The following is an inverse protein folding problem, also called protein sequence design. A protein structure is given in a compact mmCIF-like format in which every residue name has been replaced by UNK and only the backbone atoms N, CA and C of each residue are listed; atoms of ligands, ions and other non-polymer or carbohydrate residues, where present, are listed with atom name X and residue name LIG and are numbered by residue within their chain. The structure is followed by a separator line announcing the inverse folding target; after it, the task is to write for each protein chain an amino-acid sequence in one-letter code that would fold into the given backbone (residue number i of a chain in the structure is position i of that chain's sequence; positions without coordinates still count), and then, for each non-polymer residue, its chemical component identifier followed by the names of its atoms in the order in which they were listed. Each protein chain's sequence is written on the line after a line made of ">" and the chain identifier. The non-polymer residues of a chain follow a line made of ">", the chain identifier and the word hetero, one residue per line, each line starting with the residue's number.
data_IF_551884516505
#
_entry.id   IF_551884516505
#
_cell.length_a   1.000
_cell.length_b   1.000
_cell.length_c   1.000
_cell.angle_alpha   90.00
_cell.angle_beta   90.00
_cell.angle_gamma   90.00
#
_symmetry.space_group_name_H-M   'P 1'
#
loop_
_entity.id
_entity.type
_entity.pdbx_description
1 polymer ?
#
# COMPACT_ATOMS: atom_id res chain seq x y z
N UNK A 1 30.79 -12.84 -23.78
CA UNK A 1 30.09 -13.17 -22.67
C UNK A 1 29.86 -11.81 -22.13
N UNK A 2 28.50 -12.14 -21.85
CA UNK A 2 27.56 -11.30 -20.69
C UNK A 2 26.35 -11.52 -21.31
N UNK A 3 25.84 -12.33 -21.19
CA UNK A 3 23.86 -12.89 -21.22
C UNK A 3 23.43 -12.13 -20.15
N UNK A 4 22.89 -10.47 -20.40
CA UNK A 4 21.94 -9.83 -19.07
C UNK A 4 20.96 -10.96 -19.29
N UNK A 5 20.93 -11.64 -18.50
CA UNK A 5 19.63 -12.74 -18.19
C UNK A 5 18.87 -11.80 -17.19
N UNK A 6 18.06 -10.46 -18.04
CA UNK A 6 16.66 -9.96 -17.35
C UNK A 6 15.62 -11.25 -17.60
N UNK A 7 15.41 -11.57 -15.87
CA UNK A 7 14.71 -12.62 -16.38
C UNK A 7 13.23 -11.36 -15.89
N UNK A 8 12.39 -11.78 -17.11
CA UNK A 8 11.26 -10.68 -17.33
C UNK A 8 9.89 -11.84 -16.38
N UNK A 9 10.41 -10.84 -14.91
CA UNK A 9 9.21 -10.69 -14.03
C UNK A 9 7.59 -10.58 -14.61
N UNK A 10 7.08 -11.62 -14.52
CA UNK A 10 5.52 -10.88 -15.16
C UNK A 10 5.12 -9.71 -14.61
N UNK A 11 4.66 -8.41 -15.96
CA UNK A 11 4.48 -7.44 -15.32
C UNK A 11 3.15 -7.06 -13.71
N UNK A 12 2.35 -8.59 -14.09
CA UNK A 12 1.29 -8.67 -13.02
C UNK A 12 1.84 -9.00 -11.80
N UNK A 13 2.90 -9.52 -11.61
CA UNK A 13 3.75 -10.38 -10.51
C UNK A 13 4.47 -9.02 -9.91
N UNK A 14 5.09 -8.26 -10.44
CA UNK A 14 5.57 -7.08 -9.79
C UNK A 14 5.10 -5.50 -9.16
N UNK A 15 3.47 -5.81 -10.38
CA UNK A 15 1.92 -4.86 -9.42
C UNK A 15 2.07 -5.13 -8.62
N UNK A 16 1.45 -6.65 -8.26
CA UNK A 16 1.29 -7.27 -7.19
C UNK A 16 2.19 -7.24 -5.49
N UNK A 17 3.17 -6.95 -6.06
CA UNK A 17 4.14 -6.66 -5.10
C UNK A 17 4.44 -5.54 -4.71
N UNK A 18 4.45 -4.87 -5.67
CA UNK A 18 4.77 -3.21 -5.08
C UNK A 18 3.19 -3.26 -4.67
N UNK A 19 2.10 -3.47 -4.67
CA UNK A 19 1.06 -3.57 -4.13
C UNK A 19 1.31 -3.77 -2.87
N UNK A 20 1.46 -5.32 -2.27
CA UNK A 20 1.68 -6.10 -1.39
C UNK A 20 2.34 -5.00 -0.09
N UNK A 21 3.76 -4.33 -1.02
CA UNK A 21 4.45 -3.40 -0.23
C UNK A 21 4.02 -2.13 0.39
N UNK A 22 3.17 -1.51 -0.41
CA UNK A 22 3.09 -0.04 -0.49
C UNK A 22 1.36 -0.30 0.64
N UNK A 23 0.57 -1.17 0.42
CA UNK A 23 -0.98 -0.70 1.35
C UNK A 23 -0.55 -0.72 2.69
N UNK A 24 0.11 -1.23 3.50
CA UNK A 24 0.09 -1.42 4.79
C UNK A 24 0.64 -0.03 4.64
N UNK A 25 1.56 0.67 4.47
CA UNK A 25 2.32 2.01 4.74
C UNK A 25 0.86 3.15 4.55
N UNK A 26 -0.13 2.73 3.01
CA UNK A 26 -0.85 3.56 2.93
C UNK A 26 -2.19 3.52 4.41
N UNK A 27 -2.64 2.75 4.58
CA UNK A 27 -3.46 2.29 5.37
C UNK A 27 -2.63 2.53 7.06
N UNK A 28 -1.65 2.90 7.34
CA UNK A 28 -0.97 3.07 8.39
C UNK A 28 -1.17 4.63 8.91
N UNK A 29 -0.33 5.18 7.20
CA UNK A 29 -0.84 6.98 7.25
C UNK A 29 -2.20 7.21 7.64
N UNK A 30 -3.36 6.35 6.41
CA UNK A 30 -4.49 6.84 6.89
C UNK A 30 -5.20 6.60 8.69
N UNK A 31 -5.02 5.98 9.21
CA UNK A 31 -5.17 5.40 10.54
C UNK A 31 -4.22 6.68 11.71
N UNK A 32 -2.99 7.30 11.24
CA UNK A 32 -2.44 8.61 11.93
C UNK A 32 -3.01 9.55 11.07
N UNK A 33 -4.20 9.60 9.93
CA UNK A 33 -4.76 10.78 9.45
C UNK A 33 -5.53 10.64 10.33
N UNK A 34 -6.51 9.96 10.36
CA UNK A 34 -8.03 9.83 11.46
C UNK A 34 -7.26 10.35 12.90
N UNK A 35 -6.03 10.03 13.71
CA UNK A 35 -6.05 10.46 14.87
C UNK A 35 -5.22 11.61 15.00
N UNK A 36 -5.21 12.40 13.66
CA UNK A 36 -4.90 13.67 13.81
C UNK A 36 -5.99 14.72 13.64
N UNK A 37 -6.96 14.24 12.84
CA UNK A 37 -8.11 14.72 12.85
C UNK A 37 -9.02 15.24 13.70
N UNK A 38 -9.36 13.78 14.35
CA UNK A 38 -9.68 13.83 15.75
C UNK A 38 -9.24 14.03 17.10
N UNK A 39 -7.83 14.29 17.17
CA UNK A 39 -7.36 15.39 18.36
C UNK A 39 -6.55 16.54 17.67
N UNK A 40 -6.97 17.04 16.64
CA UNK A 40 -6.75 18.21 15.86
C UNK A 40 -7.49 19.46 16.66
N UNK A 41 -7.51 20.68 16.16
CA UNK A 41 -8.68 21.56 16.20
C UNK A 41 -9.33 22.13 15.60
N UNK A 42 -9.89 20.69 14.97
CA UNK A 42 -10.80 21.01 13.64
C UNK A 42 -12.58 20.95 14.05
N UNK A 43 -13.33 21.51 13.95
CA UNK A 43 -14.69 21.48 14.14
C UNK A 43 -15.60 20.78 13.28
N UNK A 44 -15.24 20.92 12.10
CA UNK A 44 -15.59 20.01 10.73
C UNK A 44 -15.00 18.82 10.16
N UNK A 45 -14.64 18.05 11.03
CA UNK A 45 -13.44 17.15 10.48
C UNK A 45 -14.61 15.75 9.96
N UNK A 46 -15.68 15.79 10.64
CA UNK A 46 -16.69 14.30 9.94
C UNK A 46 -16.72 13.79 8.79
N UNK A 47 -16.84 15.09 7.63
CA UNK A 47 -16.92 15.07 6.09
C UNK A 47 -15.15 14.03 6.26
N UNK A 48 -14.06 14.52 6.58
CA UNK A 48 -12.65 14.10 5.96
C UNK A 48 -12.69 12.77 7.00
N UNK A 49 -13.32 12.51 8.17
CA UNK A 49 -13.17 10.99 8.89
C UNK A 49 -13.93 9.48 7.97
N UNK A 50 -15.18 9.97 7.57
CA UNK A 50 -16.01 9.52 6.97
C UNK A 50 -15.14 8.78 5.46
N UNK A 51 -14.21 10.12 4.86
CA UNK A 51 -13.79 9.77 3.67
C UNK A 51 -12.56 9.05 4.18
N UNK A 52 -11.67 9.20 4.86
CA UNK A 52 -10.84 8.02 5.47
C UNK A 52 -11.14 6.81 5.74
N UNK A 53 -12.41 6.58 6.57
CA UNK A 53 -12.64 5.14 7.06
C UNK A 53 -12.75 4.88 5.47
N UNK A 54 -13.83 5.75 4.58
CA UNK A 54 -14.00 4.83 3.36
C UNK A 54 -12.58 4.24 2.32
N UNK A 55 -12.04 4.89 2.53
CA UNK A 55 -10.52 4.76 2.08
C UNK A 55 -9.79 3.86 2.70
N UNK A 56 -9.86 3.06 3.84
CA UNK A 56 -9.24 2.64 4.68
C UNK A 56 -9.93 1.46 4.39
N UNK A 57 -11.25 1.04 4.58
CA UNK A 57 -11.55 -0.14 4.75
C UNK A 57 -11.22 -0.65 2.85
N UNK A 58 -11.72 0.10 2.06
CA UNK A 58 -11.25 0.04 0.50
C UNK A 58 -9.64 -0.79 0.25
N UNK A 59 -8.68 0.40 0.26
CA UNK A 59 -7.31 0.03 0.90
C UNK A 59 -6.49 -1.51 1.60
N UNK A 60 -7.75 -1.93 2.71
CA UNK A 60 -7.87 -3.06 3.43
C UNK A 60 -8.16 -4.04 2.74
N UNK A 61 -9.54 -3.93 2.11
CA UNK A 61 -10.10 -5.11 1.03
C UNK A 61 -9.28 -5.47 -0.20
N UNK A 62 -8.04 -4.24 -0.88
CA UNK A 62 -7.55 -4.57 -1.86
C UNK A 62 -5.94 -5.05 -1.21
N UNK A 63 -6.02 -4.77 0.07
CA UNK A 63 -4.52 -5.49 0.63
C UNK A 63 -4.62 -7.09 0.63
N UNK A 64 -6.04 -7.24 1.28
CA UNK A 64 -6.40 -8.71 1.55
C UNK A 64 -6.34 -9.67 0.24
N UNK A 65 -6.87 -8.85 -1.40
CA UNK A 65 -7.18 -9.52 -2.13
C UNK A 65 -5.64 -9.66 -2.61
N UNK A 66 -4.72 -8.52 -3.13
CA UNK A 66 -3.43 -8.88 -2.59
C UNK A 66 -2.39 -9.77 -2.03
N UNK A 67 -3.11 -10.62 -1.00
CA UNK A 67 -2.46 -11.18 -0.04
C UNK A 67 -2.78 -12.55 -0.49
N UNK A 68 -4.12 -13.01 -0.90
CA UNK A 68 -4.68 -13.83 -1.42
C UNK A 68 -4.24 -14.57 -2.83
N UNK A 69 -3.39 -12.87 -3.86
CA UNK A 69 -3.06 -13.54 -5.02
C UNK A 69 -1.23 -13.93 -5.13
N UNK A 70 -0.73 -13.20 -3.63
CA UNK A 70 0.51 -13.29 -3.67
C UNK A 70 0.71 -15.08 -2.82
N UNK A 71 0.03 -15.54 -1.95
CA UNK A 71 -0.46 -16.57 -1.23
C UNK A 71 -0.69 -17.34 -1.67
N UNK A 72 -1.86 -17.53 -2.40
CA UNK A 72 -2.75 -18.67 -3.05
C UNK A 72 -2.40 -18.87 -5.14
N UNK A 73 -2.22 -17.68 -5.61
CA UNK A 73 -2.14 -17.76 -6.93
C UNK A 73 -0.90 -18.04 -7.14
N UNK A 74 0.43 -17.29 -6.70
CA UNK A 74 1.65 -16.64 -7.14
C UNK A 74 2.43 -18.01 -6.08
N UNK A 75 1.87 -18.65 -5.10
CA UNK A 75 2.63 -19.61 -4.40
C UNK A 75 3.58 -18.53 -3.53
N UNK A 76 3.63 -17.25 -3.44
CA UNK A 76 4.99 -16.22 -3.37
C UNK A 76 5.21 -16.39 -1.58
N UNK A 77 6.33 -16.24 -1.20
CA UNK A 77 6.80 -15.52 -0.13
C UNK A 77 7.34 -13.87 -0.44
N UNK A 78 7.01 -13.60 0.69
CA UNK A 78 7.96 -12.02 0.44
C UNK A 78 8.12 -12.32 2.11
N UNK A 79 9.74 -11.67 2.05
CA UNK A 79 9.88 -11.03 3.22
C UNK A 79 10.59 -9.53 3.19
N UNK A 80 10.52 -9.32 4.43
CA UNK A 80 10.89 -8.07 4.55
C UNK A 80 12.84 -8.07 5.25
N UNK A 81 13.80 -7.42 4.82
CA UNK A 81 15.16 -8.12 4.75
C UNK A 81 15.98 -6.47 5.97
N UNK A 82 14.93 -6.13 6.20
CA UNK A 82 15.59 -4.46 6.56
C UNK A 82 15.79 -3.15 5.88
N UNK A 83 16.45 -2.36 6.71
CA UNK A 83 16.97 -1.10 5.78
C UNK A 83 18.49 -1.16 5.73
N UNK A 84 19.60 -0.63 5.28
CA UNK A 84 21.11 -1.13 5.27
C UNK A 84 21.37 0.21 4.03
N UNK A 85 22.25 0.85 4.58
CA UNK A 85 23.05 1.56 3.56
C UNK A 85 21.58 2.90 2.79
N UNK A 86 20.59 3.43 4.37
CA UNK A 86 19.64 3.67 2.93
C UNK A 86 18.63 2.93 2.07
N UNK A 87 19.14 2.14 1.84
CA UNK A 87 18.21 1.16 0.82
C UNK A 87 17.38 0.16 2.24
N UNK A 88 15.91 0.03 1.54
CA UNK A 88 14.96 -0.49 2.33
C UNK A 88 14.42 -2.22 1.07
N UNK A 89 14.76 -2.83 2.07
CA UNK A 89 14.94 -4.30 1.32
C UNK A 89 13.87 -5.08 0.95
N UNK A 90 13.24 -5.91 0.29
CA UNK A 90 12.33 -7.36 0.64
C UNK A 90 12.70 -8.06 -0.24
N UNK A 91 12.76 -9.20 -0.23
CA UNK A 91 13.01 -10.28 -0.76
C UNK A 91 11.80 -11.59 -1.25
N UNK A 92 11.94 -11.93 -2.34
CA UNK A 92 10.50 -12.69 -2.98
C UNK A 92 11.05 -14.05 -3.28
N UNK A 93 10.59 -14.85 -3.65
CA UNK A 93 10.66 -16.52 -3.66
C UNK A 93 9.32 -16.89 -4.35
N UNK A 94 9.43 -17.87 -5.24
CA UNK A 94 8.32 -18.66 -5.78
C UNK A 94 8.66 -19.91 -5.99
N UNK A 95 8.36 -21.01 -6.55
CA UNK A 95 8.51 -22.22 -6.68
C UNK A 95 9.77 -22.31 -7.80
N UNK A 96 9.45 -20.88 -9.29
CA UNK A 96 10.26 -21.38 -10.13
C UNK A 96 11.15 -19.94 -10.31
N UNK A 97 11.09 -19.02 -9.11
CA UNK A 97 11.93 -17.68 -9.71
C UNK A 97 12.10 -17.03 -7.87
N UNK A 98 12.85 -16.59 -8.11
CA UNK A 98 13.10 -15.26 -6.96
C UNK A 98 14.04 -14.41 -7.07
N UNK A 99 14.13 -13.47 -6.24
CA UNK A 99 14.08 -11.99 -6.44
C UNK A 99 14.10 -11.10 -5.43
N UNK A 100 14.94 -9.92 -5.57
CA UNK A 100 14.75 -8.60 -4.42
C UNK A 100 14.34 -7.37 -5.12
N UNK A 101 13.11 -6.65 -4.08
CA UNK A 101 13.28 -5.46 -4.76
C UNK A 101 14.08 -4.19 -3.61
N UNK A 102 14.14 -3.25 -3.90
CA UNK A 102 14.96 -2.38 -3.35
C UNK A 102 14.14 -0.78 -3.40
N UNK A 103 14.05 -0.02 -2.31
CA UNK A 103 13.61 1.42 -2.37
C UNK A 103 14.53 2.38 -1.68
N UNK A 104 14.40 2.64 -1.97
CA UNK A 104 14.59 4.45 -1.43
C UNK A 104 13.98 4.44 -0.33
N UNK A 105 14.14 5.10 0.64
CA UNK A 105 12.96 6.39 1.54
C UNK A 105 12.32 6.81 0.85
N UNK A 106 12.62 7.69 -0.11
CA UNK A 106 11.69 8.44 -1.00
C UNK A 106 11.07 8.26 -2.14
N UNK A 107 11.38 7.32 -2.67
CA UNK A 107 11.33 5.85 -3.66
C UNK A 107 9.58 5.59 -2.68
N UNK A 108 9.34 4.84 -1.53
CA UNK A 108 8.26 4.63 -0.91
C UNK A 108 7.57 5.44 -0.26
N UNK A 109 8.19 6.18 -0.53
CA UNK A 109 7.59 7.51 0.34
C UNK A 109 6.42 8.61 -0.73
N UNK A 110 7.16 8.68 -2.17
CA UNK A 110 6.02 8.39 -3.20
C UNK A 110 5.35 7.48 -3.61
N UNK A 111 5.72 6.39 -3.72
CA UNK A 111 4.32 5.34 -4.18
C UNK A 111 3.37 5.35 -3.04
N UNK A 112 3.88 5.76 -1.94
CA UNK A 112 2.96 5.58 -0.76
C UNK A 112 2.21 6.43 -0.93
N UNK A 113 2.47 7.73 -1.40
CA UNK A 113 1.71 8.84 -1.64
C UNK A 113 0.30 9.09 -2.69
N UNK A 114 1.15 8.71 -3.90
CA UNK A 114 0.61 7.95 -4.87
C UNK A 114 -0.55 7.22 -4.57
N UNK A 115 -0.39 6.23 -4.12
CA UNK A 115 -1.15 5.47 -3.59
C UNK A 115 -2.58 5.96 -2.90
N UNK A 116 -2.04 6.55 -1.63
CA UNK A 116 -3.03 7.26 -0.96
C UNK A 116 -4.05 8.33 -2.11
N UNK A 117 -3.44 9.15 -3.04
CA UNK A 117 -4.04 9.97 -3.88
C UNK A 117 -5.13 8.82 -4.49
N UNK A 118 -4.99 7.93 -5.07
CA UNK A 118 -5.59 6.78 -5.83
C UNK A 118 -7.16 6.84 -4.82
N UNK A 119 -6.98 6.36 -3.60
CA UNK A 119 -7.79 5.91 -2.67
C UNK A 119 -8.99 7.50 -1.76
N UNK A 120 -7.95 8.29 -1.94
CA UNK A 120 -8.22 9.76 -1.39
C UNK A 120 -9.32 10.58 -3.04
N UNK A 121 -8.68 10.68 -3.82
CA UNK A 121 -9.20 11.67 -5.18
C UNK A 121 -9.22 11.19 -6.53
N UNK A 122 -8.23 9.99 -6.47
CA UNK A 122 -7.60 8.98 -8.00
C UNK A 122 -9.05 7.82 -8.13
N UNK A 123 -8.62 7.15 -9.07
CA UNK A 123 -9.44 6.05 -10.01
C UNK A 123 -9.55 4.99 -8.79
N UNK A 124 -9.28 4.80 -7.94
CA UNK A 124 -9.64 4.00 -6.19
C UNK A 124 -10.60 4.78 -5.43
N UNK A 125 -10.68 5.88 -5.70
CA UNK A 125 -11.95 6.53 -4.97
C UNK A 125 -13.26 6.04 -4.71
N UNK A 126 -14.07 5.67 -3.87
CA UNK A 126 -14.95 5.45 -3.44
C UNK A 126 -15.90 6.59 -3.28
N UNK A 127 -17.10 6.39 -3.85
CA UNK A 127 -18.49 7.05 -2.67
C UNK A 127 -18.10 7.03 -1.25
N UNK A 128 -18.27 8.13 -0.61
CA UNK A 128 -18.28 8.26 0.80
C UNK A 128 -19.49 8.12 1.68
N UNK A 129 -19.79 7.09 2.12
CA UNK A 129 -20.81 6.83 3.11
C UNK A 129 -20.93 7.62 4.50
N UNK A 130 -21.75 8.93 4.47
CA UNK A 130 -21.69 9.52 5.67
C UNK A 130 -22.28 8.94 6.87
N UNK A 131 -21.17 8.96 7.92
CA UNK A 131 -21.44 8.23 8.84
C UNK A 131 -22.22 9.00 9.79
N UNK A 132 -23.26 8.40 11.01
CA UNK A 132 -23.94 8.78 12.09
C UNK A 132 -23.11 9.83 13.12
N UNK A 133 -21.97 9.78 12.66
CA UNK A 133 -20.96 11.06 13.74
C UNK A 133 -22.05 11.99 13.60
N UNK A 134 -21.88 12.33 15.24
CA UNK A 134 -22.15 13.63 15.68
C UNK A 134 -20.89 15.16 15.08
N UNK A 135 -21.76 16.43 14.50
CA UNK A 135 -21.00 17.16 14.47
C UNK A 135 -20.67 17.87 15.75
N UNK A 136 -19.79 18.09 16.02
CA UNK A 136 -20.02 18.69 17.06
C UNK A 136 -18.37 20.33 16.81
#
# INVERSE_FOLDING_TARGET
>A
MNKKVMIQVDEQIEKTLYAYIVLPYVLKLFKKDIQTFENGPFSANVPYLDKLDTAIQSAQDDLNAVKQTIYKQYHMKVRYLGKKNDIIRYDWQTRDDSGDVRFTPDQLYELTKDMMGLYLYGMLAKEVIPSNRAWY
#
